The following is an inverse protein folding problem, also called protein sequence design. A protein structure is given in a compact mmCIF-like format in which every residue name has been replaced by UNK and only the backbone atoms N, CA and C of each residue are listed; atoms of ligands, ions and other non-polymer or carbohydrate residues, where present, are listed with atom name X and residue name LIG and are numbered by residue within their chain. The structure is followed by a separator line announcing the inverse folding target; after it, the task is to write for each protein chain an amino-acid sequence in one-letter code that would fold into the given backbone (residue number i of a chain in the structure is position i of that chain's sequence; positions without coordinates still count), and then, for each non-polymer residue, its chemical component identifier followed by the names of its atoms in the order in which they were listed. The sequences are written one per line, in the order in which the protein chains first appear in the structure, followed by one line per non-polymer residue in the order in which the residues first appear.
data_IF_900071950598
#
_entry.id   IF_900071950598
#
_cell.length_a   1.000
_cell.length_b   1.000
_cell.length_c   1.000
_cell.angle_alpha   90.00
_cell.angle_beta   90.00
_cell.angle_gamma   90.00
#
_symmetry.space_group_name_H-M   'P 1'
#
loop_
_entity.id
_entity.type
_entity.pdbx_description
1 polymer ?
#
# COMPACT_ATOMS: atom_id res chain seq x y z
N UNK A 1 20.63 -10.70 -4.77
CA UNK A 1 19.98 -10.84 -5.56
C UNK A 1 18.64 -10.93 -5.59
N UNK A 2 18.02 -9.54 -5.44
CA UNK A 2 16.00 -10.06 -5.45
C UNK A 2 15.86 -11.55 -6.31
N UNK A 3 14.79 -11.95 -5.41
CA UNK A 3 14.64 -13.20 -5.66
C UNK A 3 13.00 -12.67 -7.37
N UNK A 4 14.18 -12.01 -8.37
CA UNK A 4 13.58 -12.01 -9.70
C UNK A 4 13.34 -13.74 -9.99
N UNK A 5 11.72 -14.04 -9.89
CA UNK A 5 11.34 -15.06 -10.32
C UNK A 5 11.45 -14.61 -11.83
N UNK A 6 11.08 -16.29 -12.51
CA UNK A 6 10.71 -15.77 -14.21
C UNK A 6 9.69 -14.51 -14.84
N UNK A 7 9.88 -14.39 -15.88
CA UNK A 7 8.97 -13.02 -16.28
C UNK A 7 7.86 -13.55 -16.10
N UNK A 8 6.57 -12.92 -15.75
CA UNK A 8 5.51 -12.77 -15.33
C UNK A 8 4.88 -14.05 -16.15
N UNK A 9 5.03 -13.85 -17.72
CA UNK A 9 4.34 -14.78 -18.40
C UNK A 9 4.39 -15.99 -18.46
N UNK A 10 5.94 -16.56 -17.64
CA UNK A 10 6.45 -18.16 -17.99
C UNK A 10 6.61 -18.28 -16.21
N UNK A 11 5.95 -17.32 -15.15
CA UNK A 11 6.77 -18.01 -13.94
C UNK A 11 5.43 -18.66 -13.28
N UNK A 12 5.37 -19.78 -12.52
CA UNK A 12 4.45 -20.51 -12.26
C UNK A 12 3.58 -19.55 -10.99
N UNK A 13 2.77 -19.89 -10.32
CA UNK A 13 1.68 -18.86 -9.62
C UNK A 13 2.63 -18.38 -8.14
N UNK A 14 3.47 -19.75 -7.74
CA UNK A 14 4.04 -19.44 -6.25
C UNK A 14 5.55 -18.44 -6.80
N UNK A 15 6.22 -18.51 -7.77
CA UNK A 15 7.03 -18.00 -8.23
C UNK A 15 6.99 -16.51 -8.34
N UNK A 16 5.85 -16.23 -9.09
CA UNK A 16 4.74 -14.48 -8.63
C UNK A 16 4.63 -14.23 -7.27
N UNK A 17 4.88 -15.33 -5.99
CA UNK A 17 4.17 -15.21 -5.29
C UNK A 17 3.24 -14.95 -4.92
N UNK A 18 2.08 -15.22 -5.76
CA UNK A 18 0.23 -15.83 -5.83
C UNK A 18 0.68 -16.72 -5.53
N UNK A 19 -1.10 -17.17 -4.89
CA UNK A 19 -1.51 -18.37 -4.23
C UNK A 19 -0.63 -18.96 -3.05
N UNK A 20 0.22 -18.28 -2.74
CA UNK A 20 1.29 -18.58 -1.94
C UNK A 20 0.24 -19.77 -0.73
N UNK A 21 1.04 -20.86 -0.22
CA UNK A 21 0.27 -21.60 0.99
C UNK A 21 0.60 -21.31 2.30
N UNK A 22 0.74 -21.19 3.24
CA UNK A 22 1.16 -21.98 4.53
C UNK A 22 1.25 -22.97 5.04
N UNK A 23 2.39 -23.49 4.51
CA UNK A 23 2.29 -24.80 5.49
C UNK A 23 2.28 -25.50 6.78
N UNK A 24 1.94 -24.47 7.37
CA UNK A 24 2.27 -24.47 9.11
C UNK A 24 1.08 -24.65 9.30
N UNK A 25 0.04 -23.65 9.52
CA UNK A 25 -1.22 -22.93 9.64
C UNK A 25 -2.52 -23.30 8.95
N UNK A 26 -2.07 -23.92 7.75
CA UNK A 26 -2.78 -23.53 6.48
C UNK A 26 -3.32 -22.10 5.83
N UNK A 27 -3.04 -21.16 6.71
CA UNK A 27 -3.59 -19.94 5.95
C UNK A 27 -4.33 -19.53 7.12
N UNK A 28 -4.13 -19.58 8.56
CA UNK A 28 -5.35 -19.72 9.46
C UNK A 28 -4.64 -18.79 10.70
N UNK A 29 -5.28 -17.20 11.13
CA UNK A 29 -4.70 -16.13 11.98
C UNK A 29 -4.01 -15.73 11.41
N UNK A 30 -2.65 -15.73 12.03
CA UNK A 30 -1.71 -14.37 11.87
C UNK A 30 -0.97 -15.50 10.45
N UNK A 31 -0.87 -16.48 9.97
CA UNK A 31 -0.83 -16.51 8.32
C UNK A 31 -1.66 -16.74 8.08
N UNK A 32 -2.55 -15.70 7.30
CA UNK A 32 -3.60 -15.65 6.48
C UNK A 32 -3.00 -14.78 4.99
N UNK A 33 -1.61 -14.37 5.29
CA UNK A 33 -1.27 -13.96 4.48
C UNK A 33 -0.56 -14.66 3.28
N UNK A 34 -0.99 -14.47 1.97
CA UNK A 34 -0.54 -15.57 0.73
C UNK A 34 0.57 -15.43 0.32
N UNK A 35 1.43 -14.38 0.57
CA UNK A 35 2.71 -14.00 -0.10
C UNK A 35 3.87 -15.00 1.19
N UNK A 36 3.60 -15.42 2.75
CA UNK A 36 4.17 -16.23 2.98
C UNK A 36 5.31 -15.22 4.12
N UNK A 37 4.91 -13.34 3.83
CA UNK A 37 5.74 -12.37 4.60
C UNK A 37 5.43 -12.45 5.79
N UNK A 38 5.93 -12.47 6.94
CA UNK A 38 5.39 -12.46 8.18
C UNK A 38 5.83 -11.11 8.79
N UNK A 39 5.37 -10.53 9.59
CA UNK A 39 5.84 -9.73 10.86
C UNK A 39 5.59 -8.33 10.55
N UNK A 40 5.91 -7.44 11.24
CA UNK A 40 5.65 -5.75 10.99
C UNK A 40 6.93 -5.38 10.27
N UNK A 41 6.86 -4.14 10.07
CA UNK A 41 7.68 -3.53 9.44
C UNK A 41 8.08 -2.03 10.49
N UNK A 42 7.55 -1.99 11.43
CA UNK A 42 7.02 -0.91 12.72
C UNK A 42 7.55 -1.34 13.86
N UNK A 43 7.61 -0.82 15.00
CA UNK A 43 7.77 -1.09 16.26
C UNK A 43 6.09 -1.03 16.72
N UNK A 44 5.68 0.02 16.31
CA UNK A 44 4.20 0.56 16.76
C UNK A 44 2.89 0.24 15.55
N UNK A 45 2.86 -0.85 14.82
CA UNK A 45 2.31 -1.02 13.17
C UNK A 45 0.83 -0.15 12.99
N UNK A 46 0.41 -0.16 14.17
CA UNK A 46 -1.17 0.61 14.55
C UNK A 46 -0.77 2.00 14.60
N UNK A 47 -0.07 2.52 14.73
CA UNK A 47 0.28 4.29 14.58
C UNK A 47 1.41 4.62 13.70
N UNK A 48 0.37 6.07 12.86
CA UNK A 48 1.61 6.78 12.24
C UNK A 48 2.62 7.39 12.65
N UNK A 49 3.64 7.04 12.65
CA UNK A 49 5.09 7.63 13.16
C UNK A 49 6.29 7.17 12.33
N UNK A 50 7.40 7.81 12.60
CA UNK A 50 8.67 7.22 11.39
C UNK A 50 9.44 6.25 11.98
N UNK A 51 8.23 5.51 12.70
CA UNK A 51 9.35 3.99 13.78
C UNK A 51 9.30 3.04 12.13
N UNK A 52 9.31 2.97 11.10
CA UNK A 52 9.52 2.74 9.66
C UNK A 52 11.10 2.64 9.00
N UNK A 53 11.29 4.28 9.46
CA UNK A 53 12.84 4.28 8.79
C UNK A 53 14.05 4.45 10.33
N UNK A 54 13.19 5.07 11.42
CA UNK A 54 14.12 4.59 12.27
C UNK A 54 14.67 3.06 12.10
N UNK A 55 13.84 1.95 12.35
CA UNK A 55 14.42 0.75 12.32
C UNK A 55 15.06 0.43 10.79
N UNK A 56 14.42 0.66 9.28
CA UNK A 56 15.58 1.00 8.48
C UNK A 56 17.11 1.51 8.56
N UNK A 57 17.04 2.40 9.24
CA UNK A 57 18.13 2.89 9.11
C UNK A 57 19.14 2.55 10.51
N UNK A 58 18.32 2.38 11.71
CA UNK A 58 19.02 2.16 12.73
C UNK A 58 19.89 0.76 12.72
N UNK A 59 19.53 -0.35 12.21
CA UNK A 59 19.78 -1.96 11.87
C UNK A 59 20.08 -2.04 10.73
N UNK A 60 21.50 -3.28 10.96
CA UNK A 60 21.99 -3.87 10.21
C UNK A 60 21.11 -5.06 9.41
N UNK A 61 20.84 -5.36 8.23
CA UNK A 61 19.45 -6.50 7.95
C UNK A 61 20.61 -7.58 7.14
N UNK A 62 19.63 -8.95 7.39
CA UNK A 62 20.02 -9.86 6.89
C UNK A 62 19.55 -10.67 6.32
N UNK A 63 18.92 -11.54 5.20
CA UNK A 63 18.10 -12.38 4.36
C UNK A 63 17.70 -13.41 5.05
N UNK A 64 16.63 -13.83 5.67
CA UNK A 64 16.29 -14.80 6.01
C UNK A 64 14.64 -15.39 5.42
N UNK A 65 14.28 -16.79 5.64
CA UNK A 65 12.86 -16.94 5.28
C UNK A 65 12.16 -16.82 6.83
N UNK A 66 10.91 -16.85 6.28
CA UNK A 66 9.74 -16.55 7.20
C UNK A 66 9.54 -17.97 7.46
N UNK A 67 8.67 -18.45 9.18
CA UNK A 67 8.29 -19.30 9.29
C UNK A 67 7.65 -19.99 7.88
N UNK A 68 6.94 -19.39 7.21
CA UNK A 68 6.05 -19.84 5.91
C UNK A 68 7.33 -20.41 4.95
N UNK A 69 8.57 -19.57 4.99
CA UNK A 69 9.15 -19.79 3.40
C UNK A 69 10.01 -18.66 2.54
N UNK A 70 9.03 -17.52 3.03
CA UNK A 70 9.50 -16.69 1.94
C UNK A 70 10.00 -16.02 2.48
N UNK A 71 10.98 -15.40 1.49
CA UNK A 71 12.22 -14.08 1.66
C UNK A 71 11.85 -13.27 1.95
N UNK A 72 12.62 -12.63 3.17
CA UNK A 72 12.03 -11.03 3.88
C UNK A 72 13.67 -10.94 4.49
N UNK A 73 14.25 -9.46 5.08
CA UNK A 73 14.66 -9.06 5.64
C UNK A 73 14.48 -8.71 7.01
N UNK A 74 15.31 -9.66 7.70
CA UNK A 74 15.59 -8.97 9.59
C UNK A 74 16.97 -8.65 9.87
N UNK A 75 16.13 -7.78 11.17
CA UNK A 75 17.59 -6.79 11.46
C UNK A 75 18.29 -7.70 12.54
N UNK A 76 19.53 -7.36 11.97
CA UNK A 76 20.99 -8.01 13.65
C UNK A 76 20.74 -7.55 14.38
N UNK A 77 20.50 -8.32 15.69
CA UNK A 77 20.74 -7.98 16.88
C UNK A 77 20.33 -6.66 17.72
N UNK A 78 19.06 -6.73 17.25
CA UNK A 78 17.42 -5.68 17.54
C UNK A 78 17.30 -5.94 19.15
N UNK A 79 17.24 -4.08 19.19
CA UNK A 79 17.32 -3.87 20.56
C UNK A 79 15.49 -5.03 21.18
N UNK A 80 15.20 -5.36 22.04
CA UNK A 80 14.02 -5.67 22.81
C UNK A 80 12.90 -4.52 22.51
N UNK A 81 13.26 -3.82 23.13
CA UNK A 81 12.47 -2.55 22.97
C UNK A 81 11.78 -1.78 21.42
N UNK A 82 12.52 -2.28 20.42
CA UNK A 82 12.37 -2.07 18.90
C UNK A 82 11.44 -3.20 18.47
N UNK A 83 11.05 -4.44 18.91
CA UNK A 83 10.46 -5.34 18.22
C UNK A 83 8.77 -4.96 18.76
N UNK A 84 8.21 -5.44 17.56
CA UNK A 84 6.22 -5.30 17.55
C UNK A 84 6.20 -6.33 18.51
N UNK A 85 4.83 -5.76 19.18
CA UNK A 85 4.23 -7.34 20.04
C UNK A 85 3.96 -8.05 18.93
N UNK A 86 3.28 -9.20 19.52
CA UNK A 86 2.86 -10.06 18.78
C UNK A 86 1.44 -9.88 18.63
N UNK A 87 0.80 -9.90 17.54
CA UNK A 87 -0.67 -9.38 17.06
C UNK A 87 -1.60 -9.96 17.64
N UNK A 88 -1.52 -11.39 18.18
CA UNK A 88 -2.53 -12.09 18.99
C UNK A 88 -1.56 -12.34 20.35
N UNK A 89 -0.61 -12.63 20.85
CA UNK A 89 -0.24 -12.41 21.89
C UNK A 89 0.78 -11.48 22.94
N UNK A 90 0.29 -10.17 23.24
CA UNK A 90 0.94 -8.93 23.81
C UNK A 90 1.93 -9.26 24.27
N UNK A 91 2.46 -10.80 24.89
CA UNK A 91 3.21 -10.94 25.60
C UNK A 91 4.77 -11.61 24.84
N UNK A 92 4.09 -11.43 23.69
CA UNK A 92 5.72 -12.02 22.77
C UNK A 92 6.09 -10.84 21.97
N UNK A 93 7.39 -10.59 21.45
CA UNK A 93 8.04 -10.20 20.92
C UNK A 93 8.65 -10.47 19.37
N UNK A 94 8.03 -9.87 18.61
CA UNK A 94 8.36 -10.66 17.12
C UNK A 94 9.45 -9.52 16.81
N UNK A 95 10.39 -10.17 15.37
CA UNK A 95 11.35 -9.16 15.12
C UNK A 95 10.12 -8.57 13.90
N UNK A 96 10.92 -7.42 13.87
CA UNK A 96 10.38 -6.53 12.49
C UNK A 96 10.92 -7.30 11.03
N UNK A 97 10.75 -7.07 10.17
CA UNK A 97 10.97 -7.26 8.65
C UNK A 97 10.71 -5.99 7.89
N UNK A 98 11.40 -6.83 6.25
CA UNK A 98 11.67 -5.65 5.64
C UNK A 98 11.77 -6.12 4.34
N UNK A 99 11.22 -5.84 3.21
CA UNK A 99 11.36 -6.47 2.15
C UNK A 99 12.74 -5.67 0.91
N UNK A 100 12.73 -7.11 -0.22
CA UNK A 100 13.63 -6.06 -1.29
C UNK A 100 13.65 -4.90 -1.46
N UNK A 101 12.07 -4.43 -1.61
CA UNK A 101 11.93 -2.93 -2.00
C UNK A 101 11.96 -2.18 -0.63
N UNK A 102 12.11 -2.39 0.47
CA UNK A 102 11.88 -1.52 1.66
C UNK A 102 13.98 -1.15 1.80
N UNK A 103 14.75 -2.26 1.26
CA UNK A 103 16.14 -2.26 0.96
C UNK A 103 16.60 -1.30 0.48
N UNK A 104 15.75 -1.36 -0.99
CA UNK A 104 16.03 -0.57 -1.79
C UNK A 104 16.66 1.00 -1.11
N UNK A 105 15.11 1.25 -0.56
CA UNK A 105 15.43 2.58 0.04
C UNK A 105 16.57 2.88 1.17
N UNK A 106 17.34 1.93 1.30
CA UNK A 106 18.96 1.87 2.26
C UNK A 106 19.93 2.05 1.51
N UNK A 107 19.32 0.73 0.27
CA UNK A 107 21.22 0.92 -0.50
C UNK A 107 21.20 1.54 -1.97
N UNK A 108 19.84 1.74 -2.21
CA UNK A 108 20.22 2.72 -3.95
C UNK A 108 20.37 3.91 -3.18
N UNK A 109 21.40 4.65 -4.19
CA UNK A 109 21.80 5.93 -3.77
C UNK A 109 20.60 7.25 -3.67
N UNK A 110 19.70 6.81 -4.71
CA UNK A 110 18.78 7.58 -5.14
C UNK A 110 17.70 7.69 -4.18
N UNK A 111 17.22 6.16 -4.02
CA UNK A 111 15.94 6.09 -2.98
C UNK A 111 16.70 6.64 -1.32
N UNK A 112 17.88 5.78 -1.31
CA UNK A 112 18.36 6.71 0.51
C UNK A 112 18.07 7.93 0.40
N UNK A 113 18.39 8.76 -1.02
CA UNK A 113 18.95 10.37 -0.06
C UNK A 113 16.61 10.84 -0.14
N UNK A 114 15.93 10.14 -0.49
CA UNK A 114 14.53 10.78 -0.54
C UNK A 114 14.22 9.81 0.94
N UNK A 115 14.66 9.10 1.23
CA UNK A 115 14.17 8.10 2.51
C UNK A 115 14.77 8.87 3.94
N UNK A 116 16.56 8.81 3.26
CA UNK A 116 16.65 10.22 4.60
C UNK A 116 16.32 11.47 4.73
N UNK A 117 15.73 12.14 3.52
CA UNK A 117 14.83 13.38 4.11
C UNK A 117 13.50 13.16 4.23
N UNK A 118 12.81 12.22 4.22
CA UNK A 118 11.28 11.97 4.97
C UNK A 118 11.85 11.27 6.29
N UNK A 119 13.09 10.68 6.97
CA UNK A 119 13.64 10.32 8.06
C UNK A 119 13.40 11.14 8.87
N UNK A 120 14.36 12.53 8.08
CA UNK A 120 14.91 14.27 8.46
C UNK A 120 12.92 14.92 8.70
N UNK A 121 12.24 14.75 8.50
CA UNK A 121 10.87 15.65 7.77
C UNK A 121 9.73 14.75 8.06
N UNK A 122 9.57 14.36 8.77
CA UNK A 122 7.89 13.64 9.26
C UNK A 122 6.63 14.43 8.60
N UNK A 123 6.98 15.79 8.34
CA UNK A 123 5.59 16.74 8.23
C UNK A 123 5.68 16.05 6.59
N UNK A 124 6.73 16.42 5.80
CA UNK A 124 7.03 16.43 4.51
C UNK A 124 6.40 14.82 4.19
N UNK A 125 7.16 13.68 4.99
CA UNK A 125 6.47 12.34 4.61
C UNK A 125 5.44 12.15 4.54
N UNK A 126 4.64 12.92 5.44
CA UNK A 126 3.28 12.57 5.51
C UNK A 126 2.47 13.20 4.67
N UNK A 127 2.51 14.21 3.83
CA UNK A 127 2.05 15.12 2.78
C UNK A 127 2.27 14.44 1.60
N UNK A 128 3.62 14.01 1.55
CA UNK A 128 3.51 12.69 0.16
C UNK A 128 3.56 11.79 0.46
N UNK A 129 2.74 11.34 1.43
CA UNK A 129 2.45 9.98 1.20
C UNK A 129 0.79 9.98 1.26
N UNK A 130 0.52 11.30 1.74
CA UNK A 130 -1.10 11.59 1.77
C UNK A 130 -1.47 11.68 0.18
N UNK A 131 -0.65 12.41 -0.57
CA UNK A 131 -0.77 12.76 -2.07
C UNK A 131 -0.58 11.45 -2.71
N UNK A 132 0.19 10.95 -2.74
CA UNK A 132 0.20 9.30 -3.42
C UNK A 132 -0.41 8.59 -3.20
N UNK A 133 -1.24 8.62 -1.88
CA UNK A 133 -2.39 7.64 -1.63
C UNK A 133 -3.48 8.05 -2.22
N UNK A 134 -3.85 9.34 -2.12
CA UNK A 134 -4.79 10.05 -3.02
C UNK A 134 -4.78 9.89 -4.53
N UNK A 135 -3.90 9.72 -5.44
CA UNK A 135 -3.63 9.37 -6.41
C UNK A 135 -3.40 7.75 -6.68
N UNK A 136 -3.49 7.34 -5.61
CA UNK A 136 -3.28 5.59 -6.11
C UNK A 136 -4.82 5.54 -6.00
N UNK A 137 -5.64 6.25 -5.45
CA UNK A 137 -6.95 5.57 -4.74
C UNK A 137 -8.27 6.04 -5.59
N UNK A 138 -7.16 7.41 -6.58
CA UNK A 138 -8.65 8.49 -7.24
C UNK A 138 -8.11 8.17 -8.60
N UNK A 139 -6.90 7.94 -9.00
CA UNK A 139 -6.45 7.91 -10.62
C UNK A 139 -8.21 7.21 -11.52
N UNK A 140 -8.34 6.37 -10.98
CA UNK A 140 -9.58 5.34 -12.03
C UNK A 140 -11.01 5.89 -11.64
N UNK A 141 -11.20 6.98 -10.50
CA UNK A 141 -12.27 7.67 -10.21
C UNK A 141 -13.62 8.72 -11.03
N UNK A 142 -12.42 9.06 -12.65
CA UNK A 142 -13.20 9.62 -13.16
C UNK A 142 -12.51 11.83 -12.90
N UNK A 143 -13.26 12.46 -13.71
CA UNK A 143 -13.21 13.78 -12.92
C UNK A 143 -13.26 14.36 -11.13
N UNK A 144 -12.66 15.24 -11.17
CA UNK A 144 -12.94 15.81 -9.83
C UNK A 144 -14.48 16.21 -9.81
N UNK A 145 -14.89 16.61 -10.42
CA UNK A 145 -16.01 17.19 -10.51
C UNK A 145 -17.41 16.20 -10.31
N UNK A 146 -16.95 14.93 -10.23
CA UNK A 146 -18.09 13.96 -9.88
C UNK A 146 -17.73 13.11 -8.32
N UNK A 147 -16.63 13.87 -7.73
CA UNK A 147 -16.31 13.66 -5.89
C UNK A 147 -17.18 14.43 -5.50
N UNK A 148 -17.65 13.42 -4.27
CA UNK A 148 -18.97 14.32 -3.15
C UNK A 148 -18.50 14.06 -2.33
N UNK A 149 -18.56 15.01 -0.93
CA UNK A 149 -18.49 15.44 0.44
C UNK A 149 -17.45 16.58 0.58
N UNK A 150 -17.35 17.23 1.65
CA UNK A 150 -16.65 17.80 2.54
C UNK A 150 -15.12 17.76 2.47
N UNK A 151 -14.53 16.77 2.17
CA UNK A 151 -12.97 16.06 2.03
C UNK A 151 -12.72 16.38 0.60
N UNK A 152 -13.20 16.71 -0.76
CA UNK A 152 -12.73 16.79 -2.13
C UNK A 152 -11.94 18.04 -1.72
N UNK A 153 -10.56 17.72 -2.59
CA UNK A 153 -9.87 19.06 -2.98
C UNK A 153 -9.76 19.66 -3.69
N UNK A 154 -10.10 21.27 -2.81
CA UNK A 154 -10.30 22.23 -3.81
C UNK A 154 -8.79 22.36 -5.28
N UNK A 155 -7.68 21.59 -4.89
CA UNK A 155 -6.27 21.76 -5.59
C UNK A 155 -6.93 20.42 -6.82
N UNK A 156 -6.46 21.09 -8.17
CA UNK A 156 -6.13 20.43 -9.04
C UNK A 156 -4.85 19.26 -9.40
N UNK A 157 -5.01 18.59 -9.46
CA UNK A 157 -3.79 17.61 -9.44
C UNK A 157 -3.43 17.46 -10.57
N UNK A 158 -1.96 17.63 -11.14
CA UNK A 158 -1.10 17.18 -12.53
C UNK A 158 -1.80 15.71 -13.03
N UNK A 159 -1.91 15.05 -12.53
CA UNK A 159 -2.68 13.61 -12.73
C UNK A 159 -3.64 13.45 -13.60
N UNK A 160 -4.76 14.58 -12.95
CA UNK A 160 -6.15 14.88 -13.16
C UNK A 160 -6.28 15.52 -14.46
N UNK A 161 -7.28 15.00 -15.37
CA UNK A 161 -7.72 15.58 -16.49
C UNK A 161 -8.34 16.53 -16.50
N UNK A 162 -8.05 17.75 -17.28
CA UNK A 162 -9.28 19.24 -17.12
C UNK A 162 -10.41 18.43 -17.93
N UNK A 163 -11.46 18.87 -16.95
CA UNK A 163 -12.97 18.17 -17.50
C UNK A 163 -13.70 19.62 -17.82
N UNK A 164 -14.44 20.07 -19.15
CA UNK A 164 -15.21 20.88 -19.34
C UNK A 164 -16.22 20.97 -18.54
N UNK A 165 -16.45 22.72 -18.27
CA UNK A 165 -18.00 22.54 -17.24
C UNK A 165 -19.10 21.72 -18.22
N UNK A 166 -19.74 21.24 -17.54
CA UNK A 166 -20.98 20.23 -18.16
C UNK A 166 -21.93 21.78 -18.35
N UNK A 167 -23.10 21.27 -19.52
CA UNK A 167 -23.58 22.45 -19.89
C UNK A 167 -24.90 22.17 -18.42
N UNK A 168 -25.38 22.98 -18.12
CA UNK A 168 -26.29 23.23 -17.09
C UNK A 168 -27.53 24.16 -17.49
N UNK A 169 -27.85 24.57 -19.05
CA UNK A 169 -28.99 24.72 -19.58
C UNK A 169 -29.94 24.10 -20.14
N UNK A 170 -30.04 22.67 -19.32
CA UNK A 170 -30.88 21.71 -19.81
C UNK A 170 -32.24 21.29 -18.41
N UNK A 171 -32.90 21.21 -19.44
CA UNK A 171 -34.49 20.97 -17.96
C UNK A 171 -34.58 19.39 -17.94
N UNK A 172 -34.04 19.27 -16.72
CA UNK A 172 -33.89 18.34 -15.91
C UNK A 172 -35.18 17.03 -15.73
N UNK A 173 -35.95 17.48 -15.23
CA UNK A 173 -37.84 16.88 -15.88
C UNK A 173 -38.47 16.91 -17.49
N UNK A 174 -38.06 17.77 -18.05
CA UNK A 174 -38.16 17.26 -19.18
C UNK A 174 -37.06 16.27 -19.76
N UNK A 175 -36.08 15.95 -19.39
CA UNK A 175 -35.34 14.82 -20.13
C UNK A 175 -35.97 13.54 -18.83
N UNK A 176 -36.35 13.55 -18.15
CA UNK A 176 -36.46 12.48 -16.89
C UNK A 176 -37.96 12.03 -17.75
N UNK A 177 -38.81 12.63 -17.66
CA UNK A 177 -40.01 12.84 -18.73
C UNK A 177 -39.94 11.92 -19.85
N UNK A 178 -38.57 12.17 -20.55
CA UNK A 178 -38.76 12.00 -22.05
C UNK A 178 -38.22 10.18 -21.80
N UNK A 179 -37.18 9.75 -20.99
CA UNK A 179 -36.60 8.55 -20.38
C UNK A 179 -37.55 7.75 -20.25
N UNK A 180 -38.38 8.22 -19.04
CA UNK A 180 -39.76 7.01 -18.76
C UNK A 180 -40.92 6.98 -20.10
N UNK A 181 -40.62 8.30 -20.55
CA UNK A 181 -41.79 7.80 -22.19
C UNK A 181 -41.25 6.68 -23.03
N UNK A 182 -40.08 6.83 -22.85
CA UNK A 182 -39.59 5.76 -24.51
C UNK A 182 -39.44 4.64 -23.80
N UNK A 183 -39.71 4.53 -22.63
CA UNK A 183 -40.53 2.59 -22.21
C UNK A 183 -39.52 1.48 -21.83
N UNK A 184 -38.16 1.99 -21.80
CA UNK A 184 -37.24 1.13 -22.24
C UNK A 184 -36.74 0.43 -20.30
N UNK A 185 -36.61 -1.02 -20.42
CA UNK A 185 -36.24 -1.69 -19.10
C UNK A 185 -35.25 -1.08 -18.59
N UNK A 186 -34.91 -1.30 -17.51
CA UNK A 186 -33.75 -0.86 -16.83
C UNK A 186 -32.25 -1.35 -16.66
N UNK A 187 -32.12 -2.44 -17.46
CA UNK A 187 -31.32 -3.67 -18.71
C UNK A 187 -30.66 -2.70 -19.56
N UNK A 188 -31.74 -1.84 -20.26
CA UNK A 188 -31.27 -1.24 -21.72
C UNK A 188 -30.98 0.25 -21.48
N UNK A 189 -31.16 0.85 -20.28
CA UNK A 189 -30.83 2.04 -19.89
C UNK A 189 -29.34 1.80 -19.37
#
# INVERSE_FOLDING_TARGET
AANLGAAPEGAELEEQGLGWQNHTTRAIGRDTVTSGIEGAWTTNPTKWDNGYFDLLFKYDWWLQKSPAGAHQWQPINIAEEDMPVDVEDPSIRCSPMMTDADMALKFDPEYRKIAERFHKDPAAFTDAFARAWFKLTHRDMGPKARYIGPDVPAEDLIWQDPVPAGRKDYDVAAVKARIVAAGLPINEM
#
